data_IF_241997396279
#
_entry.id   IF_241997396279
#
_cell.length_a   1.000
_cell.length_b   1.000
_cell.length_c   1.000
_cell.angle_alpha   90.00
_cell.angle_beta   90.00
_cell.angle_gamma   90.00
#
_symmetry.space_group_name_H-M   'P 1'
#
loop_
_entity.id
_entity.type
_entity.pdbx_description
1 polymer ?
#
# COMPACT_ATOMS: atom_id res chain seq x y z
N UNK A 1 20.46 1.61 3.79
CA UNK A 1 21.12 1.96 2.57
C UNK A 1 20.96 0.84 1.46
N UNK A 2 20.66 -0.29 1.14
CA UNK A 2 20.08 -0.93 0.36
C UNK A 2 19.31 -0.97 -0.46
N UNK A 3 18.10 -0.33 0.53
CA UNK A 3 16.68 0.47 -0.08
C UNK A 3 17.04 1.34 -1.15
N UNK A 4 17.37 2.42 -0.76
CA UNK A 4 18.07 3.56 -1.94
C UNK A 4 18.91 3.02 -2.85
N UNK A 5 19.84 2.31 -3.19
CA UNK A 5 20.65 1.74 -3.73
C UNK A 5 20.05 0.58 -4.97
N UNK A 6 19.31 -0.01 -4.41
CA UNK A 6 17.64 -0.18 -5.20
C UNK A 6 16.88 0.53 -5.79
N UNK A 7 16.47 1.14 -4.85
CA UNK A 7 15.76 2.26 -5.80
C UNK A 7 16.46 3.27 -6.73
N UNK A 8 17.28 3.05 -6.77
CA UNK A 8 18.70 4.48 -7.65
C UNK A 8 18.57 3.38 -8.67
N UNK A 9 18.89 2.32 -8.47
CA UNK A 9 19.36 1.04 -9.48
C UNK A 9 18.37 0.74 -10.64
N UNK A 10 16.96 0.83 -9.75
CA UNK A 10 15.44 0.56 -10.52
C UNK A 10 14.99 1.84 -11.24
N UNK A 11 15.36 3.34 -10.77
CA UNK A 11 15.24 3.82 -11.86
C UNK A 11 16.50 4.08 -12.60
N UNK A 12 17.47 4.30 -12.52
CA UNK A 12 18.59 4.35 -13.59
C UNK A 12 18.02 2.89 -14.97
N UNK A 13 17.44 1.68 -14.28
CA UNK A 13 16.86 0.75 -15.13
C UNK A 13 15.77 1.19 -15.95
N UNK A 14 15.15 1.69 -15.29
CA UNK A 14 13.53 2.20 -15.83
C UNK A 14 14.46 3.87 -17.08
N UNK A 15 14.83 4.20 -16.96
CA UNK A 15 15.48 5.13 -17.49
C UNK A 15 15.93 4.69 -18.77
N UNK A 16 16.79 4.22 -18.71
CA UNK A 16 17.51 3.13 -19.77
C UNK A 16 16.37 2.30 -20.81
N UNK A 17 15.48 2.03 -20.22
CA UNK A 17 14.57 1.29 -20.78
C UNK A 17 13.41 1.87 -21.59
N UNK A 18 13.50 3.45 -21.06
CA UNK A 18 12.45 4.17 -21.66
C UNK A 18 12.82 4.91 -22.57
N UNK A 19 14.59 5.27 -22.40
CA UNK A 19 15.04 5.42 -23.75
C UNK A 19 14.77 4.78 -25.02
N UNK A 20 14.58 3.63 -24.88
CA UNK A 20 14.38 2.57 -26.25
C UNK A 20 12.97 3.07 -26.50
N UNK A 21 12.11 3.12 -25.39
CA UNK A 21 10.42 3.75 -25.77
C UNK A 21 10.33 5.06 -26.51
N UNK A 22 11.20 6.00 -25.50
CA UNK A 22 11.07 7.12 -26.28
C UNK A 22 11.58 7.02 -28.02
N UNK A 23 12.84 6.35 -28.38
CA UNK A 23 13.22 6.99 -29.78
C UNK A 23 12.03 6.01 -30.60
N UNK A 24 11.14 4.78 -30.19
CA UNK A 24 10.41 4.30 -30.69
C UNK A 24 9.13 4.74 -31.09
N UNK A 25 8.92 6.47 -30.12
CA UNK A 25 7.74 6.48 -30.09
C UNK A 25 7.92 8.44 -31.09
N UNK A 26 9.10 8.17 -31.69
CA UNK A 26 9.98 9.62 -32.13
C UNK A 26 10.13 10.90 -31.30
N UNK A 27 10.22 10.24 -29.94
CA UNK A 27 10.89 11.25 -28.88
C UNK A 27 12.43 11.05 -28.79
N UNK A 28 13.60 12.16 -28.72
CA UNK A 28 15.06 12.00 -28.50
C UNK A 28 14.76 11.18 -27.33
N UNK A 29 15.57 10.04 -27.34
CA UNK A 29 15.98 9.14 -26.28
C UNK A 29 16.69 9.57 -24.93
N UNK A 30 17.69 10.70 -25.07
CA UNK A 30 17.95 11.33 -24.11
C UNK A 30 17.39 12.01 -23.07
N UNK A 31 16.39 12.59 -23.06
CA UNK A 31 14.93 13.09 -22.30
C UNK A 31 14.43 11.93 -21.27
N UNK A 32 14.89 10.59 -21.47
CA UNK A 32 14.14 9.66 -20.51
C UNK A 32 15.34 9.52 -19.55
N UNK A 33 16.75 9.78 -20.00
CA UNK A 33 17.74 9.91 -18.69
C UNK A 33 17.80 11.50 -17.80
N UNK A 34 16.91 11.74 -17.56
CA UNK A 34 16.72 13.40 -17.34
C UNK A 34 15.71 13.79 -16.55
N UNK A 35 16.03 13.68 -14.86
CA UNK A 35 14.60 13.37 -14.23
C UNK A 35 13.94 14.90 -14.18
N UNK A 36 12.21 14.15 -14.09
CA UNK A 36 11.56 14.91 -13.81
C UNK A 36 10.78 15.09 -15.47
N UNK A 37 11.76 15.52 -16.60
CA UNK A 37 11.54 15.36 -18.20
C UNK A 37 11.03 14.12 -18.57
N UNK A 38 11.73 12.76 -18.10
CA UNK A 38 11.21 11.47 -18.95
C UNK A 38 9.93 11.22 -18.18
N UNK A 39 9.68 11.94 -17.08
CA UNK A 39 7.85 11.64 -16.53
C UNK A 39 7.23 12.30 -17.08
N UNK A 40 7.78 13.87 -17.46
CA UNK A 40 7.01 14.79 -18.42
C UNK A 40 6.11 14.49 -19.63
N UNK A 41 7.49 14.25 -20.60
CA UNK A 41 7.32 13.35 -21.94
C UNK A 41 6.42 12.12 -21.29
N UNK A 42 6.59 11.06 -21.07
CA UNK A 42 5.99 9.96 -20.47
C UNK A 42 4.15 10.08 -20.67
N UNK A 43 3.84 11.21 -19.64
CA UNK A 43 3.12 11.84 -19.58
C UNK A 43 2.10 12.13 -20.62
N UNK A 44 3.23 12.34 -21.96
CA UNK A 44 2.34 13.62 -22.96
C UNK A 44 2.78 12.29 -24.02
N UNK A 45 3.19 10.97 -24.01
CA UNK A 45 3.20 9.69 -24.85
C UNK A 45 2.26 8.84 -24.20
N UNK A 46 1.39 8.99 -23.43
CA UNK A 46 0.25 8.43 -23.00
C UNK A 46 -1.22 9.38 -23.16
N UNK A 47 -0.82 10.65 -23.18
CA UNK A 47 -1.98 11.36 -23.95
C UNK A 47 -2.42 12.59 -22.88
N UNK A 48 -1.65 12.25 -21.18
CA UNK A 48 -2.18 13.12 -20.36
C UNK A 48 -1.13 14.70 -20.68
N UNK A 49 -2.08 15.37 -19.70
CA UNK A 49 -1.05 16.96 -20.13
C UNK A 49 0.46 16.69 -18.72
N UNK A 50 1.73 17.16 -19.78
CA UNK A 50 3.28 16.96 -19.28
C UNK A 50 2.97 17.23 -17.52
N UNK A 51 2.30 17.80 -17.33
CA UNK A 51 1.78 19.12 -15.77
C UNK A 51 1.42 17.66 -15.40
N UNK A 52 0.70 16.96 -15.49
CA UNK A 52 0.08 15.21 -14.65
C UNK A 52 1.49 14.81 -14.16
N UNK A 53 2.69 14.78 -14.63
CA UNK A 53 3.68 14.35 -14.11
C UNK A 53 4.29 14.65 -12.29
N UNK A 54 3.71 16.20 -11.98
CA UNK A 54 3.71 16.73 -11.19
C UNK A 54 3.50 15.54 -9.81
N UNK A 55 1.94 15.23 -9.95
CA UNK A 55 1.34 14.55 -9.20
C UNK A 55 2.67 13.44 -8.69
N UNK A 56 3.44 12.92 -9.32
CA UNK A 56 4.91 11.95 -8.67
C UNK A 56 5.34 12.31 -7.62
N UNK A 57 5.05 13.53 -7.38
CA UNK A 57 6.10 14.16 -6.02
C UNK A 57 5.62 14.47 -4.72
N UNK A 58 4.05 13.80 -4.48
CA UNK A 58 3.62 13.76 -3.40
C UNK A 58 3.31 12.21 -2.83
N UNK A 59 3.94 11.93 -2.33
CA UNK A 59 3.80 11.04 -1.44
C UNK A 59 2.03 10.32 -1.76
N UNK A 60 2.15 9.03 -1.73
CA UNK A 60 1.19 8.41 -1.58
C UNK A 60 0.44 8.50 -3.16
N UNK A 61 -0.04 10.13 -3.61
CA UNK A 61 -0.66 9.60 -4.83
C UNK A 61 0.46 9.42 -6.21
N UNK A 62 1.57 9.44 -6.20
CA UNK A 62 2.88 9.26 -7.12
C UNK A 62 3.01 7.50 -7.10
N UNK A 63 2.02 6.62 -6.50
CA UNK A 63 2.11 5.24 -6.58
C UNK A 63 1.12 4.70 -7.76
N UNK A 64 -0.02 5.61 -7.11
CA UNK A 64 -1.20 5.52 -8.50
C UNK A 64 -1.13 5.93 -9.23
N UNK A 65 -0.41 7.48 -9.38
CA UNK A 65 -0.19 8.47 -10.96
C UNK A 65 1.30 7.20 -11.57
N UNK A 66 2.07 6.95 -11.14
CA UNK A 66 2.80 6.18 -11.33
C UNK A 66 2.41 4.51 -12.17
N UNK A 67 1.47 3.95 -11.20
CA UNK A 67 0.71 2.91 -12.12
C UNK A 67 -0.17 3.00 -13.35
N UNK A 68 -0.65 4.15 -13.43
CA UNK A 68 -1.49 4.38 -14.39
C UNK A 68 -0.67 4.66 -15.55
N UNK A 69 0.30 5.25 -15.68
CA UNK A 69 1.37 6.16 -16.77
C UNK A 69 1.98 4.33 -16.87
N UNK A 70 2.40 3.53 -16.69
CA UNK A 70 2.72 2.27 -16.61
C UNK A 70 1.79 1.54 -17.69
N UNK A 71 0.54 1.36 -16.81
CA UNK A 71 -0.71 0.52 -17.66
C UNK A 71 -0.75 1.54 -19.08
N UNK A 72 -1.15 2.67 -18.84
CA UNK A 72 -1.84 3.17 -20.50
C UNK A 72 -0.05 3.16 -21.42
N UNK A 73 1.15 3.52 -20.96
CA UNK A 73 2.05 3.01 -21.81
C UNK A 73 2.23 2.15 -22.50
N UNK A 74 2.14 0.87 -22.16
CA UNK A 74 1.93 -0.33 -22.43
C UNK A 74 0.59 -1.10 -23.39
N UNK A 75 -0.56 0.30 -23.29
CA UNK A 75 -1.58 -0.23 -23.82
C UNK A 75 -1.43 1.14 -25.00
N UNK A 76 -0.84 2.23 -25.33
CA UNK A 76 0.14 2.82 -26.39
C UNK A 76 0.78 2.18 -27.20
N UNK A 77 1.36 0.65 -26.66
CA UNK A 77 1.79 -0.08 -27.78
C UNK A 77 0.96 -1.44 -27.96
N UNK A 78 -0.75 -1.11 -28.16
CA UNK A 78 -1.48 -2.04 -28.38
C UNK A 78 -1.69 -3.45 -27.47
N UNK A 79 -0.66 -3.73 -26.30
CA UNK A 79 -0.67 -4.30 -25.45
C UNK A 79 -1.86 -4.25 -24.67
N UNK A 80 -2.74 -4.85 -24.99
CA UNK A 80 -4.00 -4.82 -23.46
C UNK A 80 -4.47 -5.87 -22.87
N UNK A 81 -3.75 -6.96 -22.42
CA UNK A 81 -3.63 -7.83 -21.73
C UNK A 81 -3.65 -7.25 -20.22
N UNK A 82 -4.14 -8.23 -19.57
CA UNK A 82 -3.65 -7.82 -17.95
C UNK A 82 -2.53 -7.69 -17.33
N UNK A 83 -2.32 -9.42 -17.87
CA UNK A 83 -0.54 -10.04 -17.42
C UNK A 83 0.53 -8.46 -18.10
N UNK A 84 0.56 -7.83 -19.27
CA UNK A 84 0.98 -6.87 -19.68
C UNK A 84 1.11 -5.65 -18.68
N UNK A 85 0.03 -4.91 -18.33
CA UNK A 85 -0.65 -4.22 -17.31
C UNK A 85 0.09 -4.44 -15.89
N UNK A 86 -0.31 -5.56 -15.08
CA UNK A 86 0.63 -6.20 -14.34
C UNK A 86 2.05 -5.86 -14.10
N UNK A 87 2.99 -6.42 -15.36
CA UNK A 87 3.91 -6.72 -15.13
C UNK A 87 4.95 -5.04 -15.54
N UNK A 88 4.06 -4.29 -16.14
CA UNK A 88 4.28 -2.55 -16.10
C UNK A 88 4.64 -2.37 -14.73
N UNK A 89 3.38 -2.16 -13.79
CA UNK A 89 3.17 -1.87 -12.01
C UNK A 89 4.21 -2.42 -11.59
N UNK A 90 4.21 -3.52 -11.46
CA UNK A 90 5.01 -4.74 -10.70
C UNK A 90 6.54 -4.41 -11.28
N UNK A 91 7.17 -4.47 -12.38
CA UNK A 91 8.58 -3.88 -12.50
C UNK A 91 8.46 -3.12 -14.03
N UNK A 92 8.37 -2.13 -14.44
CA UNK A 92 8.03 -1.49 -15.47
C UNK A 92 9.54 -1.44 -16.03
N UNK A 93 10.76 -1.45 -15.56
CA UNK A 93 12.21 -1.42 -16.09
C UNK A 93 12.20 -2.62 -17.34
N UNK A 94 11.49 -4.30 -16.99
CA UNK A 94 11.97 -5.13 -17.51
C UNK A 94 10.51 -4.83 -18.86
N UNK A 95 9.45 -4.62 -18.38
CA UNK A 95 8.19 -4.64 -19.43
C UNK A 95 8.92 -3.67 -20.42
N UNK A 96 9.06 -2.50 -20.46
CA UNK A 96 9.51 -1.17 -21.25
C UNK A 96 11.01 -1.87 -22.03
N UNK A 97 11.61 -2.39 -21.81
CA UNK A 97 12.77 -2.69 -21.86
C UNK A 97 12.62 -4.14 -23.21
N UNK A 98 11.65 -5.05 -22.74
CA UNK A 98 10.85 -5.20 -23.86
C UNK A 98 10.25 -5.05 -24.99
N UNK A 99 9.83 -3.77 -24.75
CA UNK A 99 8.40 -2.99 -25.63
C UNK A 99 9.42 -2.42 -26.58
N UNK A 100 10.93 -1.77 -26.18
CA UNK A 100 11.82 -0.91 -26.77
C UNK A 100 12.60 -2.19 -27.43
N UNK A 101 12.73 -3.11 -27.25
CA UNK A 101 13.86 -4.17 -28.00
C UNK A 101 12.91 -4.82 -28.94
N UNK A 102 12.14 -5.37 -28.74
CA UNK A 102 11.15 -6.41 -29.98
C UNK A 102 10.73 -5.24 -31.40
N UNK A 103 11.22 -5.74 -32.68
CA UNK A 103 11.03 -4.68 -33.40
C UNK A 103 8.99 -4.97 -33.70
N UNK A 104 8.47 -5.99 -33.32
CA UNK A 104 7.12 -6.12 -33.47
C UNK A 104 6.31 -4.88 -32.94
N UNK A 105 7.11 -4.28 -31.96
CA UNK A 105 6.03 -3.67 -31.16
C UNK A 105 6.47 -2.42 -30.82
N UNK A 106 5.31 -1.43 -32.13
CA UNK A 106 5.38 -0.32 -32.30
C UNK A 106 4.22 0.66 -31.56
N UNK A 107 4.79 1.94 -31.68
CA UNK A 107 4.14 3.15 -30.95
C UNK A 107 2.59 3.66 -31.64
N UNK A 108 1.57 3.04 -31.06
CA UNK A 108 0.27 3.31 -31.64
C UNK A 108 -0.01 4.54 -31.83
N UNK A 109 0.40 4.79 -30.90
CA UNK A 109 0.40 7.21 -30.30
C UNK A 109 -0.41 6.82 -28.93
N UNK A 110 -1.31 7.93 -28.33
CA UNK A 110 -0.97 8.36 -27.30
C UNK A 110 -2.92 7.39 -26.85
N UNK A 111 -2.85 6.46 -26.42
CA UNK A 111 -3.90 6.03 -26.08
C UNK A 111 -5.15 6.11 -25.60
N UNK A 112 -4.96 7.19 -24.80
CA UNK A 112 -6.08 7.76 -24.21
C UNK A 112 -6.91 9.19 -24.86
N UNK A 113 -6.38 9.53 -25.80
CA UNK A 113 -7.11 10.48 -27.10
C UNK A 113 -7.32 9.54 -28.05
N UNK A 114 -6.86 8.36 -28.44
CA UNK A 114 -7.26 7.14 -29.15
C UNK A 114 -8.34 6.40 -28.75
N UNK A 115 -8.80 6.69 -27.37
CA UNK A 115 -10.01 5.23 -26.56
C UNK A 115 -10.71 6.72 -26.55
N UNK A 116 -10.76 7.69 -26.56
CA UNK A 116 -11.65 9.06 -25.98
C UNK A 116 -12.66 9.33 -27.25
N UNK A 117 -11.46 9.96 -28.46
CA UNK A 117 -12.24 9.30 -29.86
C UNK A 117 -12.79 8.68 -30.14
N UNK A 118 -12.31 7.15 -29.80
CA UNK A 118 -12.77 6.11 -30.45
C UNK A 118 -14.45 6.38 -29.60
N UNK A 119 -14.63 6.31 -28.13
CA UNK A 119 -16.33 6.57 -27.68
C UNK A 119 -16.59 7.56 -27.73
N UNK A 120 -16.06 8.80 -28.53
CA UNK A 120 -16.54 9.99 -28.97
C UNK A 120 -17.31 9.46 -30.31
N UNK A 121 -16.93 8.61 -31.16
CA UNK A 121 -17.48 7.66 -32.23
C UNK A 121 -18.29 6.81 -32.07
N UNK A 122 -18.62 6.37 -31.24
CA UNK A 122 -19.52 5.15 -30.83
C UNK A 122 -20.99 6.24 -30.09
N UNK A 123 -20.85 7.41 -29.39
CA UNK A 123 -21.68 7.97 -29.04
C UNK A 123 -22.00 9.00 -30.36
N UNK A 124 -21.83 9.61 -30.58
CA UNK A 124 -21.78 10.54 -32.00
C UNK A 124 -22.45 9.09 -32.84
N UNK A 125 -22.43 7.82 -33.44
CA UNK A 125 -23.11 6.87 -34.18
C UNK A 125 -24.83 6.65 -33.36
N UNK A 126 -24.47 6.48 -31.87
CA UNK A 126 -25.11 6.25 -30.97
C UNK A 126 -26.31 7.81 -31.09
N UNK A 127 -25.97 8.80 -30.58
CA UNK A 127 -27.11 10.25 -31.31
C UNK A 127 -27.45 10.35 -32.59
N UNK A 128 -26.73 10.04 -33.40
CA UNK A 128 -26.93 10.08 -35.10
C UNK A 128 -28.35 8.52 -35.48
N UNK A 129 -28.61 7.99 -34.44
CA UNK A 129 -29.82 6.67 -34.86
C UNK A 129 -29.11 5.84 -35.36
N UNK A 130 -28.16 5.85 -35.83
CA UNK A 130 -26.98 4.20 -36.64
C UNK A 130 -26.63 3.34 -36.16
N UNK A 131 -28.04 2.25 -35.45
CA UNK A 131 -27.76 1.18 -34.55
C UNK A 131 -26.55 0.08 -35.43
N UNK A 132 -26.54 -0.05 -36.53
CA UNK A 132 -25.96 -0.94 -37.67
C UNK A 132 -24.33 -0.69 -37.15
N UNK A 133 -23.81 0.94 -37.12
CA UNK A 133 -22.54 1.51 -36.90
C UNK A 133 -22.09 1.32 -35.45
N UNK A 134 -23.24 1.81 -34.93
CA UNK A 134 -22.74 1.50 -33.49
C UNK A 134 -22.38 0.14 -32.75
N UNK A 135 -23.15 -0.95 -33.47
CA UNK A 135 -23.20 -2.33 -33.09
C UNK A 135 -21.40 -3.06 -33.88
N UNK A 136 -21.22 -2.26 -35.55
CA UNK A 136 -20.07 -2.51 -35.74
C UNK A 136 -19.19 -2.33 -34.81
N UNK A 137 -19.08 -0.73 -34.14
CA UNK A 137 -17.99 -0.12 -33.45
C UNK A 137 -17.75 -1.13 -32.72
N UNK A 138 -18.72 -1.58 -31.59
CA UNK A 138 -18.68 -1.96 -30.60
C UNK A 138 -18.21 -3.12 -30.50
N UNK A 139 -18.27 -4.05 -31.55
CA UNK A 139 -18.22 -5.22 -32.28
C UNK A 139 -16.22 -5.14 -32.27
N UNK A 140 -15.72 -3.60 -33.12
CA UNK A 140 -14.52 -4.02 -33.43
C UNK A 140 -13.47 -3.14 -32.51
N UNK A 141 -14.17 -2.87 -30.84
CA UNK A 141 -13.71 -1.84 -30.30
C UNK A 141 -12.33 -2.72 -29.87
N UNK A 142 -10.93 -2.46 -29.84
CA UNK A 142 -9.96 -2.99 -29.44
C UNK A 142 -10.03 -2.56 -28.01
N UNK A 143 -10.43 -1.67 -27.41
CA UNK A 143 -10.01 -0.94 -25.75
C UNK A 143 -11.37 -1.69 -24.95
N UNK A 144 -12.15 -2.51 -25.40
CA UNK A 144 -13.19 -3.10 -24.66
C UNK A 144 -12.71 -4.44 -23.67
N UNK A 145 -13.06 -4.04 -22.65
CA UNK A 145 -12.16 -5.08 -21.52
C UNK A 145 -13.20 -6.01 -21.33
N UNK A 146 -13.18 -7.42 -21.20
CA UNK A 146 -14.03 -8.41 -20.78
C UNK A 146 -14.70 -8.13 -19.55
N UNK A 147 -15.94 -8.18 -19.30
CA UNK A 147 -16.85 -8.38 -17.93
C UNK A 147 -16.13 -8.61 -16.72
N UNK A 148 -15.42 -9.51 -16.80
CA UNK A 148 -14.70 -10.38 -15.84
C UNK A 148 -13.46 -9.34 -15.35
N UNK A 149 -13.13 -9.30 -16.41
CA UNK A 149 -11.52 -8.67 -15.89
C UNK A 149 -12.01 -7.08 -15.56
N UNK A 150 -12.61 -5.91 -16.41
CA UNK A 150 -13.27 -4.97 -15.47
C UNK A 150 -13.57 -5.05 -14.02
N UNK A 151 -14.53 -5.73 -13.58
CA UNK A 151 -14.76 -6.16 -12.59
C UNK A 151 -13.54 -6.48 -11.87
N UNK A 152 -12.58 -7.89 -11.90
CA UNK A 152 -11.33 -8.12 -11.43
C UNK A 152 -10.35 -7.04 -11.09
N UNK A 153 -9.85 -5.52 -12.18
CA UNK A 153 -9.27 -4.38 -11.56
C UNK A 153 -9.93 -3.69 -11.18
N UNK A 154 -11.20 -3.77 -11.10
CA UNK A 154 -11.91 -2.38 -10.09
C UNK A 154 -11.68 -3.23 -8.79
N UNK A 155 -12.08 -4.31 -8.20
CA UNK A 155 -12.18 -4.89 -7.28
C UNK A 155 -10.81 -5.21 -6.56
N UNK A 156 -9.48 -5.25 -7.67
CA UNK A 156 -7.90 -5.04 -7.01
C UNK A 156 -7.61 -3.48 -6.90
N UNK A 157 -7.58 -3.04 -7.49
CA UNK A 157 -7.41 -1.63 -7.03
C UNK A 157 -8.18 -1.22 -6.39
N UNK A 158 -9.45 -1.71 -5.90
CA UNK A 158 -10.14 -0.70 -4.24
C UNK A 158 -9.50 -1.43 -3.08
N UNK A 159 -8.83 -2.76 -3.34
CA UNK A 159 -8.30 -3.29 -1.96
C UNK A 159 -7.35 -2.66 -2.25
N UNK A 160 -6.16 -2.67 -3.05
CA UNK A 160 -5.27 -1.70 -3.06
C UNK A 160 -5.46 -0.90 -2.22
N UNK A 161 -5.92 0.10 -3.01
CA UNK A 161 -6.62 1.42 -2.49
C UNK A 161 -6.77 1.69 -0.90
N UNK A 162 -7.97 0.52 -0.77
CA UNK A 162 -7.83 0.37 0.64
C UNK A 162 -6.87 -0.22 1.70
N UNK A 163 -6.27 -0.74 1.30
CA UNK A 163 -5.00 -1.10 1.70
C UNK A 163 -4.09 -0.56 2.33
N UNK A 164 -3.82 0.40 1.17
CA UNK A 164 -3.02 1.71 1.39
C UNK A 164 -3.43 2.70 2.23
N UNK A 165 -4.64 3.40 2.49
CA UNK A 165 -5.80 3.94 2.54
C UNK A 165 -5.34 3.80 4.00
N UNK A 166 -5.35 2.35 4.68
CA UNK A 166 -5.48 1.81 5.85
C UNK A 166 -4.32 1.46 6.60
N UNK A 167 -2.73 1.59 5.44
CA UNK A 167 -1.61 1.67 5.58
C UNK A 167 -0.97 3.07 6.65
N UNK A 168 -1.28 4.01 5.99
CA UNK A 168 -0.93 5.40 6.03
C UNK A 168 -1.41 6.48 6.37
N UNK A 169 -3.26 6.36 6.48
CA UNK A 169 -3.88 7.64 6.91
C UNK A 169 -4.88 7.26 7.77
N UNK A 170 -5.46 6.17 7.83
CA UNK A 170 -6.91 6.13 8.74
C UNK A 170 -7.11 4.69 8.99
N UNK A 171 -7.41 4.01 10.10
CA UNK A 171 -7.55 2.86 9.98
C UNK A 171 -9.08 2.78 10.75
N UNK A 172 -10.10 2.27 10.87
CA UNK A 172 -10.77 1.03 11.58
C UNK A 172 -11.18 0.06 12.34
N UNK A 173 -11.04 0.71 13.60
CA UNK A 173 -10.99 -0.43 14.49
C UNK A 173 -12.31 -0.87 15.05
N UNK A 174 -12.69 -1.99 15.57
CA UNK A 174 -14.10 -2.78 16.33
C UNK A 174 -13.43 -2.75 18.47
N UNK A 175 -14.04 -2.00 19.02
CA UNK A 175 -14.00 -2.21 20.57
C UNK A 175 -14.54 -3.22 20.82
N UNK A 176 -13.59 -4.32 21.23
CA UNK A 176 -13.76 -5.89 21.51
C UNK A 176 -14.15 -6.19 23.12
N UNK A 177 -13.92 -4.71 23.81
CA UNK A 177 -13.63 -4.95 25.35
C UNK A 177 -14.46 -3.80 26.14
N UNK A 178 -14.91 -4.08 27.09
CA UNK A 178 -15.42 -2.75 28.04
C UNK A 178 -14.63 -2.19 28.97
N UNK A 179 -13.51 -2.05 28.63
CA UNK A 179 -12.42 -1.31 29.62
C UNK A 179 -12.56 0.14 29.25
N UNK A 180 -13.21 0.75 28.01
CA UNK A 180 -13.39 2.10 27.87
C UNK A 180 -14.90 2.47 27.88
N UNK A 181 -15.47 1.69 28.56
CA UNK A 181 -17.36 1.78 28.57
C UNK A 181 -17.16 2.94 29.75
N UNK A 182 -18.88 3.78 29.60
CA UNK A 182 -18.91 5.31 29.88
C UNK A 182 -18.84 6.50 28.82
N UNK A 183 -17.21 5.93 27.71
CA UNK A 183 -16.93 6.96 26.83
C UNK A 183 -17.31 6.04 25.47
N UNK A 184 -16.84 4.97 25.33
CA UNK A 184 -17.15 4.03 24.58
C UNK A 184 -17.50 2.42 24.69
N UNK A 185 -18.29 1.88 23.81
CA UNK A 185 -19.32 0.98 24.62
C UNK A 185 -18.34 -0.48 23.53
N UNK A 186 -18.37 -1.41 23.66
CA UNK A 186 -18.16 -2.94 23.15
C UNK A 186 -19.03 -2.87 22.08
N UNK A 187 -18.19 -3.40 21.12
CA UNK A 187 -19.02 -3.42 19.31
C UNK A 187 -18.99 -2.04 18.53
N UNK A 188 -18.51 -0.53 19.57
CA UNK A 188 -18.41 0.59 18.30
C UNK A 188 -17.45 0.33 17.98
N UNK A 189 -17.57 1.25 16.75
CA UNK A 189 -16.89 0.93 15.35
C UNK A 189 -15.85 2.83 15.45
N UNK A 190 -14.45 2.80 15.04
CA UNK A 190 -13.95 3.65 15.17
C UNK A 190 -13.00 4.24 13.93
N UNK A 191 -13.01 5.32 13.51
CA UNK A 191 -12.01 5.64 12.83
C UNK A 191 -10.88 6.58 13.30
N UNK A 192 -9.69 5.71 13.38
CA UNK A 192 -8.09 6.33 13.99
C UNK A 192 -7.53 6.99 13.01
N UNK A 193 -7.09 8.10 13.46
CA UNK A 193 -6.31 9.23 12.07
C UNK A 193 -4.99 8.83 12.69
N UNK A 194 -4.07 8.19 11.44
CA UNK A 194 -2.84 7.90 12.04
C UNK A 194 -1.93 9.05 10.85
N UNK A 195 -2.44 9.68 10.39
CA UNK A 195 -1.70 11.05 9.58
C UNK A 195 -1.43 12.18 10.60
N UNK A 196 -2.34 12.59 11.71
CA UNK A 196 -1.94 13.66 12.27
C UNK A 196 -1.00 13.25 13.32
N UNK A 197 -0.98 12.07 13.77
CA UNK A 197 -0.10 11.43 15.12
C UNK A 197 0.90 11.02 14.89
N UNK A 198 1.70 11.28 13.42
CA UNK A 198 2.73 10.73 12.93
C UNK A 198 2.93 9.54 12.44
N UNK A 199 3.13 9.27 11.03
CA UNK A 199 2.56 8.08 9.93
C UNK A 199 4.00 7.21 10.66
N UNK A 200 3.25 5.71 10.40
CA UNK A 200 4.74 4.80 10.60
C UNK A 200 5.00 4.28 9.30
N UNK A 201 6.25 4.07 8.70
CA UNK A 201 6.30 3.61 7.91
C UNK A 201 5.92 1.92 7.58
N UNK A 202 5.78 1.06 7.00
CA UNK A 202 5.61 -0.23 7.56
C UNK A 202 6.94 -0.91 7.59
N UNK A 203 7.12 -2.24 8.11
CA UNK A 203 8.41 -2.71 8.79
C UNK A 203 7.76 -4.44 7.91
N UNK A 204 6.97 -4.56 7.57
CA UNK A 204 6.39 -5.69 6.56
C UNK A 204 6.37 -5.26 5.60
N UNK A 205 7.07 -5.80 4.33
CA UNK A 205 6.82 -5.17 3.14
C UNK A 205 5.86 -6.52 2.25
N UNK A 206 5.75 -7.57 2.48
CA UNK A 206 4.75 -8.51 1.61
C UNK A 206 4.07 -9.15 2.90
N UNK A 207 2.31 -8.88 2.99
CA UNK A 207 1.22 -9.26 3.81
C UNK A 207 0.26 -8.98 2.72
N UNK A 208 -0.31 -9.75 2.89
CA UNK A 208 -2.23 -9.69 2.42
C UNK A 208 -2.77 -8.35 2.70
N UNK A 209 -2.77 -7.97 1.75
CA UNK A 209 -3.98 -6.48 1.91
C UNK A 209 -4.95 -7.07 2.65
N UNK A 210 -5.41 -6.16 3.81
CA UNK A 210 -6.57 -5.79 4.67
C UNK A 210 -6.63 -6.83 5.72
N UNK A 211 -5.76 -8.16 5.84
CA UNK A 211 -5.30 -8.77 6.83
C UNK A 211 -4.50 -8.51 8.18
N UNK A 212 -4.75 -8.57 9.59
CA UNK A 212 -3.94 -8.12 10.41
C UNK A 212 -3.15 -9.14 11.03
N UNK A 213 -3.24 -11.10 11.17
CA UNK A 213 -2.20 -11.51 11.71
C UNK A 213 -2.38 -12.80 10.87
N UNK A 214 -3.68 -12.96 10.73
CA UNK A 214 -3.43 -14.62 9.86
C UNK A 214 -4.67 -14.72 9.24
N UNK A 215 -4.29 -15.76 8.11
CA UNK A 215 -5.29 -16.15 7.08
C UNK A 215 -6.28 -17.06 7.72
N UNK A 216 -7.66 -16.55 7.81
CA UNK A 216 -8.60 -17.86 8.03
C UNK A 216 -8.51 -18.72 8.22
N UNK A 217 -8.63 -19.34 6.82
CA UNK A 217 -8.50 -20.44 5.93
C UNK A 217 -7.52 -21.02 6.69
N UNK A 218 -5.58 -20.83 6.46
CA UNK A 218 -4.84 -21.67 5.91
C UNK A 218 -4.28 -21.74 7.39
N UNK A 219 -4.70 -20.57 8.43
CA UNK A 219 -4.11 -20.56 9.92
C UNK A 219 -2.23 -20.49 10.00
N UNK A 220 -1.98 -19.61 8.78
CA UNK A 220 -0.87 -19.41 9.08
C UNK A 220 -0.80 -17.71 8.79
N UNK A 221 0.49 -17.57 8.73
CA UNK A 221 0.50 -16.00 9.39
C UNK A 221 0.25 -15.13 7.99
N UNK A 222 -0.19 -13.92 7.65
CA UNK A 222 -0.63 -13.58 6.92
C UNK A 222 0.30 -12.28 5.83
N UNK A 223 1.55 -12.48 6.42
CA UNK A 223 2.46 -11.60 6.36
C UNK A 223 3.82 -12.47 5.91
N UNK A 224 5.47 -12.22 5.58
CA UNK A 224 6.32 -12.88 5.90
C UNK A 224 6.88 -11.38 6.83
N UNK A 225 7.88 -12.45 7.21
CA UNK A 225 8.36 -11.44 8.26
C UNK A 225 10.23 -10.86 7.97
N UNK A 226 10.34 -11.39 6.44
CA UNK A 226 11.51 -11.12 6.01
C UNK A 226 11.08 -11.15 4.95
N UNK A 227 11.70 -10.47 3.91
CA UNK A 227 12.84 -9.11 4.26
C UNK A 227 11.92 -7.84 4.82
N UNK A 228 12.10 -7.57 6.32
CA UNK A 228 12.01 -6.50 6.85
C UNK A 228 12.44 -4.98 6.48
N UNK A 229 11.58 -3.91 7.30
CA UNK A 229 12.16 -2.85 6.68
C UNK A 229 12.17 -1.93 8.16
N UNK A 230 13.33 -0.95 8.48
CA UNK A 230 13.44 -0.12 9.74
C UNK A 230 12.66 0.90 9.16
N UNK A 231 12.18 0.82 10.67
CA UNK A 231 10.42 1.65 10.87
C UNK A 231 10.92 2.67 11.52
N UNK A 232 10.41 3.99 10.59
CA UNK A 232 10.27 5.15 10.92
C UNK A 232 9.25 5.50 11.26
N UNK A 233 9.10 7.03 11.85
CA UNK A 233 8.02 7.66 12.35
C UNK A 233 8.33 8.90 11.80
N UNK A 234 7.16 9.12 10.70
CA UNK A 234 7.16 10.96 9.96
C UNK A 234 6.80 11.78 11.18
N UNK A 235 7.29 13.08 11.04
CA UNK A 235 6.58 14.30 12.36
C UNK A 235 5.38 13.88 12.28
N UNK A 236 4.52 14.34 13.07
CA UNK A 236 3.43 14.29 13.63
C UNK A 236 3.46 15.95 13.41
N UNK A 237 1.48 16.27 13.13
CA UNK A 237 1.03 17.67 12.83
C UNK A 237 0.27 18.11 14.01
N UNK A 238 0.31 17.04 14.61
CA UNK A 238 -0.42 17.45 16.31
C UNK A 238 0.42 16.18 17.21
N UNK A 239 -0.37 16.82 18.18
CA UNK A 239 0.70 16.02 19.79
C UNK A 239 -0.75 15.40 20.33
N UNK A 240 -0.86 14.40 20.93
CA UNK A 240 -1.66 13.52 21.54
C UNK A 240 -1.96 15.02 22.77
N UNK A 241 -3.31 15.15 23.12
CA UNK A 241 -3.84 16.05 23.99
C UNK A 241 -4.82 15.43 25.52
N UNK A 242 -4.32 15.37 26.45
CA UNK A 242 -4.64 15.42 27.60
C UNK A 242 -6.51 14.91 27.27
N UNK A 243 -6.74 13.82 28.52
CA UNK A 243 -8.14 12.78 28.03
C UNK A 243 -8.45 12.66 26.23
N UNK A 244 -7.35 12.95 25.84
CA UNK A 244 -7.64 12.13 23.69
C UNK A 244 -7.52 10.61 23.95
N UNK A 245 -8.32 9.78 23.20
CA UNK A 245 -8.53 8.53 23.27
C UNK A 245 -7.80 8.00 22.32
N UNK A 246 -6.45 7.43 22.89
CA UNK A 246 -5.70 6.97 22.12
C UNK A 246 -5.60 5.90 21.29
N UNK A 247 -4.93 5.58 20.20
CA UNK A 247 -4.86 4.00 19.80
C UNK A 247 -3.24 3.48 20.15
N UNK A 248 -2.48 3.00 20.43
CA UNK A 248 -1.39 2.69 20.60
C UNK A 248 -1.00 1.12 20.60
N UNK A 249 0.47 0.70 20.13
CA UNK A 249 0.65 -0.69 20.18
C UNK A 249 0.92 -1.04 21.75
N UNK A 250 -0.04 -2.43 22.17
CA UNK A 250 0.39 -2.69 23.68
C UNK A 250 1.90 -2.97 23.84
N UNK A 251 2.53 -2.51 24.67
CA UNK A 251 4.03 -2.62 24.66
C UNK A 251 4.15 -3.71 25.76
N UNK A 252 3.32 -4.63 26.32
CA UNK A 252 3.83 -5.77 26.79
C UNK A 252 3.34 -6.92 25.55
N UNK A 253 1.99 -6.57 24.26
CA UNK A 253 1.92 -7.49 23.72
C UNK A 253 2.77 -8.20 22.77
N UNK A 254 2.25 -9.69 22.48
CA UNK A 254 2.68 -10.25 21.25
C UNK A 254 4.04 -11.00 21.59
N UNK A 255 5.02 -10.33 22.31
CA UNK A 255 5.75 -11.06 22.20
C UNK A 255 5.92 -12.37 23.61
N UNK A 256 6.13 -13.79 22.89
CA UNK A 256 5.09 -14.84 24.22
C UNK A 256 6.67 -15.82 24.01
N UNK A 257 6.59 -16.54 24.77
CA UNK A 257 7.02 -17.90 24.90
C UNK A 257 5.99 -18.50 25.22
N UNK A 258 6.39 -19.94 23.90
CA UNK A 258 5.09 -20.60 23.58
C UNK A 258 5.58 -21.79 23.84
N UNK A 259 4.94 -22.44 25.39
CA UNK A 259 5.01 -24.03 25.70
C UNK A 259 3.80 -25.21 25.20
N UNK A 260 3.99 -26.73 24.95
CA UNK A 260 2.44 -27.34 24.88
C UNK A 260 1.56 -26.84 26.02
N UNK A 261 1.98 -26.65 26.96
CA UNK A 261 1.02 -26.59 28.17
C UNK A 261 0.06 -25.09 28.21
N UNK A 262 1.14 -24.10 27.82
CA UNK A 262 0.45 -22.77 28.26
C UNK A 262 1.54 -21.70 27.54
N UNK A 263 1.44 -20.71 27.08
CA UNK A 263 1.65 -19.36 26.61
C UNK A 263 2.19 -18.63 27.64
N UNK A 264 3.61 -17.96 27.94
CA UNK A 264 3.57 -17.37 28.94
C UNK A 264 4.19 -15.59 28.03
N UNK A 265 3.64 -14.63 28.74
CA UNK A 265 4.51 -13.20 28.47
C UNK A 265 5.61 -13.15 28.76
N UNK A 266 6.57 -11.94 28.53
CA UNK A 266 7.62 -11.60 28.72
C UNK A 266 7.46 -10.59 29.87
N UNK A 267 6.16 -9.99 30.06
CA UNK A 267 5.49 -9.33 31.77
C UNK A 267 5.58 -10.34 32.70
N UNK A 268 4.65 -12.03 32.10
CA UNK A 268 4.25 -13.02 33.33
C UNK A 268 5.92 -13.09 33.88
N UNK A 269 7.00 -13.18 32.67
CA UNK A 269 8.79 -13.58 33.08
C UNK A 269 8.83 -12.32 34.13
N UNK A 270 8.84 -10.72 33.66
CA UNK A 270 9.39 -10.01 34.18
C UNK A 270 8.94 -9.64 36.01
N UNK A 271 7.79 -10.12 36.38
CA UNK A 271 6.87 -10.40 37.29
C UNK A 271 6.79 -11.69 37.98
N UNK A 272 7.61 -12.35 37.41
CA UNK A 272 7.76 -13.56 38.51
C UNK A 272 6.26 -13.75 38.88
N UNK A 273 5.65 -14.21 37.57
CA UNK A 273 4.48 -14.66 37.96
C UNK A 273 4.07 -16.13 36.70
N UNK A 274 5.76 -16.43 36.86
CA UNK A 274 5.87 -17.88 35.40
C UNK A 274 5.32 -19.02 36.46
N UNK A 275 4.70 -19.47 36.66
CA UNK A 275 4.35 -20.34 38.09
C UNK A 275 4.17 -21.86 37.38
N UNK A 276 5.13 -21.87 36.44
CA UNK A 276 5.60 -23.53 36.45
C UNK A 276 7.46 -23.31 36.47
N UNK A 277 8.02 -23.44 37.51
CA UNK A 277 8.99 -23.83 37.74
C UNK A 277 10.08 -24.39 36.83
N UNK A 278 9.71 -25.06 35.74
CA UNK A 278 10.64 -25.57 34.74
C UNK A 278 10.53 -24.77 33.28
N UNK A 279 9.42 -24.22 32.77
CA UNK A 279 9.00 -22.82 32.21
C UNK A 279 10.31 -21.48 32.41
N UNK A 280 10.10 -21.47 33.92
CA UNK A 280 10.52 -20.23 34.21
C UNK A 280 12.06 -20.56 34.02
N UNK A 281 13.19 -21.68 34.21
CA UNK A 281 14.09 -22.01 33.97
C UNK A 281 14.13 -22.07 32.61
N UNK A 282 13.75 -22.22 31.84
CA UNK A 282 13.76 -22.51 30.10
C UNK A 282 13.76 -21.52 29.81
N UNK A 283 13.09 -20.38 30.32
CA UNK A 283 13.18 -18.65 29.58
C UNK A 283 14.51 -18.03 29.96
N UNK A 284 14.68 -18.35 31.82
CA UNK A 284 15.80 -17.80 32.09
C UNK A 284 16.91 -18.04 31.31
N UNK A 285 16.92 -19.45 31.17
CA UNK A 285 18.18 -20.00 30.79
C UNK A 285 18.95 -19.80 29.13
N UNK A 286 17.33 -19.06 28.32
CA UNK A 286 17.15 -18.94 26.76
C UNK A 286 16.63 -19.69 26.22
N UNK A 287 16.66 -21.42 26.58
CA UNK A 287 16.13 -22.45 26.10
C UNK A 287 14.92 -22.50 25.07
N UNK A 288 14.30 -21.14 26.19
CA UNK A 288 12.46 -20.85 25.76
C UNK A 288 13.03 -20.10 24.26
N UNK A 289 12.77 -19.81 23.04
CA UNK A 289 12.68 -18.90 22.01
C UNK A 289 11.20 -18.11 22.34
N UNK A 290 11.89 -16.68 22.11
CA UNK A 290 10.76 -16.06 22.01
C UNK A 290 10.31 -15.53 20.71
N UNK A 291 8.78 -15.47 20.96
CA UNK A 291 7.97 -15.52 19.80
C UNK A 291 7.47 -14.28 19.50
N UNK A 292 7.44 -12.70 18.27
CA UNK A 292 7.16 -11.94 18.69
C UNK A 292 6.40 -11.55 17.33
N UNK A 293 5.78 -10.32 17.26
CA UNK A 293 5.40 -9.89 15.89
C UNK A 293 5.89 -8.78 15.83
N UNK A 294 6.29 -8.07 14.12
CA UNK A 294 6.87 -6.90 13.69
C UNK A 294 6.12 -5.78 14.27
N UNK A 295 6.34 -4.62 14.26
CA UNK A 295 5.73 -3.63 15.31
C UNK A 295 4.13 -3.38 14.65
N UNK A 296 4.00 -3.45 13.26
CA UNK A 296 3.00 -3.19 12.96
C UNK A 296 1.50 -4.07 12.80
N UNK A 297 2.47 -4.93 13.05
CA UNK A 297 1.24 -6.33 13.31
C UNK A 297 0.94 -6.91 14.86
N UNK A 298 2.00 -5.98 15.49
CA UNK A 298 1.15 -5.81 17.34
C UNK A 298 -0.50 -5.20 17.39
N UNK A 299 -0.59 -6.00 18.45
CA UNK A 299 -1.90 -5.97 19.24
C UNK A 299 -2.03 -4.43 19.46
N UNK A 300 -3.34 -4.31 19.12
CA UNK A 300 -3.86 -2.46 19.57
C UNK A 300 -4.74 -2.75 20.39
N UNK A 301 -4.47 -1.49 21.34
CA UNK A 301 -5.20 -1.15 22.43
C UNK A 301 -5.49 0.42 22.68
N UNK A 302 -6.80 0.67 23.35
CA UNK A 302 -7.45 1.79 23.03
C UNK A 302 -6.96 2.49 24.83
N UNK A 303 -6.70 3.40 25.01
CA UNK A 303 -7.24 4.21 26.61
C UNK A 303 -7.16 5.68 25.97
N UNK A 304 -7.40 6.23 27.60
CA UNK A 304 -7.62 7.72 27.48
C UNK A 304 -6.02 7.97 27.87
N UNK A 305 -5.63 9.06 27.31
CA UNK A 305 -4.22 9.52 27.39
C UNK A 305 -4.62 10.57 29.05
N UNK A 306 -4.64 10.21 29.77
CA UNK A 306 -4.18 10.66 31.31
C UNK A 306 -3.31 12.28 31.47
N UNK A 307 -2.24 11.79 31.04
CA UNK A 307 -0.81 12.44 31.22
C UNK A 307 0.13 12.71 30.27
N UNK A 308 0.66 13.74 30.19
CA UNK A 308 1.23 14.04 28.54
C UNK A 308 3.14 13.96 29.34
N UNK A 309 3.94 13.72 28.45
CA UNK A 309 5.59 13.95 28.65
C UNK A 309 5.38 15.34 30.26
N UNK A 310 6.61 15.53 30.75
CA UNK A 310 6.28 16.87 31.41
C UNK A 310 4.89 16.94 32.89
N UNK A 311 4.59 15.88 32.81
CA UNK A 311 3.15 15.94 33.82
C UNK A 311 3.38 15.14 35.01
N UNK A 312 3.79 15.74 36.24
CA UNK A 312 3.59 14.36 37.17
C UNK A 312 1.68 13.95 37.43
N UNK A 313 1.95 12.40 37.85
CA UNK A 313 0.15 11.93 38.14
C UNK A 313 0.19 10.98 39.54
N UNK A 314 -0.66 11.80 39.88
CA UNK A 314 -1.11 10.80 41.41
C UNK A 314 -2.41 10.24 41.39
N UNK A 315 -2.69 9.16 41.79
CA UNK A 315 -4.12 8.83 41.96
C UNK A 315 -4.20 8.67 43.45
N UNK A 316 -5.29 9.43 44.19
CA UNK A 316 -5.32 9.47 45.68
C UNK A 316 -7.45 9.43 45.80
N UNK A 317 -8.17 8.44 46.82
CA UNK A 317 -9.13 7.98 46.79
C UNK A 317 -9.96 7.99 45.12
N UNK A 318 -9.79 7.53 44.57
CA UNK A 318 -9.97 7.36 42.89
C UNK A 318 -9.87 8.75 42.43
N UNK A 319 -9.20 9.86 42.58
CA UNK A 319 -9.18 11.16 42.06
C UNK A 319 -7.89 11.05 41.56
N UNK A 320 -7.70 11.33 40.12
CA UNK A 320 -6.62 11.66 39.41
C UNK A 320 -6.33 13.30 39.40
N UNK A 321 -5.21 13.43 39.94
CA UNK A 321 -4.55 14.84 40.55
C UNK A 321 -2.83 14.93 39.41
#
# INVERSE_FOLDING_TARGET
MAILIFLFVSYILLSISLMKVFEKAGEPGWKALVPGLNFAVWARLVGHNPLHALWLLFPIVNIFIYAGLCVDLVRSFGKYRFWHSALAVIYAPVMFFMLGKNEEDTYLGPTLLKEKEYYQKIEEARAAGKDRQVRKLEATNPYRKGPVREWTEAIVFAVFAAAFIRMFLIEAYTIPTTSMEGSLKAGDFLFVSKWHYGIRTPRTIVMIPLLHNRIPILNTESYLDEPSLPMYRLPAWETVDRSDPVVFNFPGGDSVYVFPSRTWTVEDFRYNSVGIPQHYRAIKEGRAKLVTRPVDKRDHYIKRCIAVPGDSLEIRDRQVF
#
